data_IF_511206837604
#
_entry.id   IF_511206837604
#
_cell.length_a   1.000
_cell.length_b   1.000
_cell.length_c   1.000
_cell.angle_alpha   90.00
_cell.angle_beta   90.00
_cell.angle_gamma   90.00
#
_symmetry.space_group_name_H-M   'P 1'
#
loop_
_entity.id
_entity.type
_entity.pdbx_description
1 polymer ?
#
# COMPACT_ATOMS: atom_id res chain seq x y z
N UNK A 1 -8.16 1.03 24.24
CA UNK A 1 -7.99 1.43 22.87
C UNK A 1 -7.10 0.74 22.02
N UNK A 2 -7.54 0.13 21.55
CA UNK A 2 -6.41 -1.04 20.68
C UNK A 2 -6.27 -0.04 19.60
N UNK A 3 -4.64 -0.01 19.46
CA UNK A 3 -4.21 0.78 18.03
C UNK A 3 -4.63 0.25 17.27
N UNK A 4 -5.28 0.95 16.07
CA UNK A 4 -5.54 0.99 14.74
C UNK A 4 -4.52 0.62 13.90
N UNK A 5 -4.03 -0.50 13.12
CA UNK A 5 -2.52 -1.11 12.97
C UNK A 5 -2.74 0.12 11.75
N UNK A 6 -1.56 0.24 11.32
CA UNK A 6 -1.70 0.73 9.85
C UNK A 6 -1.64 0.36 8.45
N UNK A 7 -2.48 1.50 8.17
CA UNK A 7 -3.00 0.42 6.50
C UNK A 7 -1.83 0.23 5.51
N UNK A 8 -0.71 0.93 5.77
CA UNK A 8 0.37 0.93 5.20
C UNK A 8 1.19 -0.60 5.18
N UNK A 9 1.17 -1.56 5.94
CA UNK A 9 1.61 -2.04 6.63
C UNK A 9 0.93 -3.44 6.18
N UNK A 10 -0.69 -3.46 6.10
CA UNK A 10 -2.18 -4.28 5.64
C UNK A 10 -2.01 -4.29 4.37
N UNK A 11 -2.15 -3.18 3.87
CA UNK A 11 -1.92 -3.49 2.36
C UNK A 11 -1.04 -3.40 1.67
N UNK A 12 0.04 -3.41 1.85
CA UNK A 12 1.62 -4.22 1.45
C UNK A 12 1.82 -5.71 1.61
N UNK A 13 0.56 -5.97 2.62
CA UNK A 13 1.12 -7.57 2.67
C UNK A 13 -0.05 -8.15 2.16
N UNK A 14 -0.92 -7.68 1.79
CA UNK A 14 -2.49 -7.96 0.92
C UNK A 14 -1.52 -7.90 -0.50
N UNK A 15 -0.68 -6.46 -0.70
CA UNK A 15 -0.57 -6.93 -2.43
C UNK A 15 0.72 -7.60 -2.42
N UNK A 16 0.99 -8.08 -2.11
CA UNK A 16 2.21 -9.01 -1.80
C UNK A 16 1.76 -10.19 -2.29
N UNK A 17 0.55 -10.95 -1.41
CA UNK A 17 0.19 -12.33 -1.72
C UNK A 17 -1.08 -11.57 -3.27
N UNK A 18 -1.68 -11.28 -3.64
CA UNK A 18 -1.89 -10.63 -4.74
C UNK A 18 -1.25 -10.90 -5.85
N UNK A 19 0.17 -10.18 -5.58
CA UNK A 19 1.43 -10.06 -6.85
C UNK A 19 1.49 -11.89 -6.84
N UNK A 20 2.19 -12.56 -5.96
CA UNK A 20 2.27 -14.42 -5.83
C UNK A 20 1.17 -14.89 -6.84
N UNK A 21 0.24 -13.91 -7.05
CA UNK A 21 -1.38 -14.85 -7.82
C UNK A 21 -1.67 -14.55 -9.32
N UNK A 22 -0.06 -12.96 -9.68
CA UNK A 22 -0.51 -12.46 -10.59
C UNK A 22 -1.79 -11.97 -10.82
N UNK A 23 -2.60 -10.99 -9.52
CA UNK A 23 -4.04 -10.21 -9.41
C UNK A 23 -3.52 -8.93 -9.26
N UNK A 24 -3.77 -7.73 -10.53
CA UNK A 24 -3.36 -6.59 -10.63
C UNK A 24 -4.70 -5.80 -10.77
N UNK A 25 -6.06 -6.39 -11.13
CA UNK A 25 -6.80 -5.62 -10.92
C UNK A 25 -7.94 -6.43 -9.85
N UNK A 26 -8.91 -5.59 -8.89
CA UNK A 26 -9.34 -6.30 -7.83
C UNK A 26 -10.05 -4.91 -7.20
N UNK A 27 -11.09 -5.45 -6.51
CA UNK A 27 -11.68 -4.86 -5.33
C UNK A 27 -11.39 -5.45 -3.92
N UNK A 28 -11.07 -4.54 -3.03
CA UNK A 28 -10.48 -4.67 -1.61
C UNK A 28 -12.05 -3.77 -0.85
N UNK A 29 -12.55 -4.90 0.14
CA UNK A 29 -13.98 -4.50 1.10
C UNK A 29 -12.73 -4.69 2.72
N UNK A 30 -13.18 -3.89 3.55
CA UNK A 30 -12.80 -3.47 4.46
C UNK A 30 -13.88 -3.39 5.69
N UNK A 31 -14.05 -5.03 6.32
CA UNK A 31 -15.09 -5.53 7.22
C UNK A 31 -14.21 -5.17 8.78
N UNK A 32 -14.80 -5.25 9.38
CA UNK A 32 -14.39 -5.26 11.21
C UNK A 32 -13.25 -5.73 11.15
N UNK A 33 -12.85 -6.99 10.91
CA UNK A 33 -12.11 -8.22 11.12
C UNK A 33 -11.50 -8.78 10.20
N UNK A 34 -11.46 -8.30 8.67
CA UNK A 34 -11.21 -8.88 8.05
C UNK A 34 -11.24 -8.25 6.40
N UNK A 35 -10.17 -8.78 5.79
CA UNK A 35 -10.04 -7.80 4.19
C UNK A 35 -11.11 -9.06 3.40
N UNK A 36 -11.99 -8.54 2.50
CA UNK A 36 -12.60 -9.54 1.55
C UNK A 36 -11.79 -8.48 0.05
N UNK A 37 -11.61 -9.66 -0.87
CA UNK A 37 -10.81 -8.71 -1.84
C UNK A 37 -11.35 -9.39 -3.16
N UNK A 38 -11.95 -9.45 -4.34
CA UNK A 38 -12.84 -10.23 -5.50
C UNK A 38 -11.32 -9.49 -6.69
N UNK A 39 -10.50 -10.56 -7.09
CA UNK A 39 -9.71 -9.96 -7.71
C UNK A 39 -9.50 -11.12 -9.26
N UNK A 40 -8.95 -10.78 -10.60
CA UNK A 40 -8.93 -11.46 -11.39
C UNK A 40 -7.07 -11.92 -11.60
N UNK A 41 -6.64 -12.80 -11.99
CA UNK A 41 -5.49 -13.25 -12.52
C UNK A 41 -5.23 -12.50 -13.99
N UNK A 42 -4.34 -11.90 -13.66
CA UNK A 42 -3.87 -11.45 -15.25
C UNK A 42 -3.12 -12.48 -16.38
N UNK A 43 -3.84 -12.89 -17.21
CA UNK A 43 -3.08 -13.95 -18.16
C UNK A 43 -2.66 -12.88 -19.49
N UNK A 44 -1.64 -13.44 -20.02
CA UNK A 44 -0.73 -12.59 -20.41
C UNK A 44 -0.70 -12.50 -21.89
N UNK A 45 -2.21 -13.19 -22.49
CA UNK A 45 -2.09 -12.61 -23.48
C UNK A 45 -3.64 -12.34 -24.56
N UNK A 46 -3.29 -11.32 -25.40
CA UNK A 46 -3.75 -10.24 -26.54
C UNK A 46 -4.98 -8.90 -25.67
N UNK A 47 -3.82 -8.45 -24.89
CA UNK A 47 -4.67 -6.78 -24.03
C UNK A 47 -5.22 -6.47 -23.97
N UNK A 48 -5.66 -5.78 -25.35
CA UNK A 48 -7.19 -4.87 -26.18
C UNK A 48 -8.64 -5.35 -26.36
N UNK A 49 -8.52 -6.75 -26.87
CA UNK A 49 -9.91 -7.00 -27.14
C UNK A 49 -10.37 -8.41 -25.98
N UNK A 50 -9.74 -8.97 -25.00
CA UNK A 50 -9.67 -9.54 -24.02
C UNK A 50 -10.58 -8.21 -22.91
N UNK A 51 -10.00 -7.18 -22.97
CA UNK A 51 -10.00 -6.05 -22.29
C UNK A 51 -11.47 -5.57 -22.15
N UNK A 52 -11.55 -5.05 -23.20
CA UNK A 52 -13.30 -4.71 -23.56
C UNK A 52 -14.45 -5.76 -23.26
N UNK A 53 -14.21 -7.09 -23.45
CA UNK A 53 -15.02 -8.50 -23.08
C UNK A 53 -15.21 -8.37 -21.83
N UNK A 54 -13.98 -7.54 -20.47
CA UNK A 54 -13.37 -8.13 -19.35
C UNK A 54 -14.74 -7.48 -18.75
N UNK A 55 -14.37 -5.61 -19.04
CA UNK A 55 -15.51 -4.51 -18.54
C UNK A 55 -17.02 -4.94 -18.84
N UNK A 56 -17.45 -5.51 -19.75
CA UNK A 56 -18.41 -6.10 -20.03
C UNK A 56 -19.25 -7.43 -19.04
N UNK A 57 -18.01 -8.44 -18.93
CA UNK A 57 -18.20 -9.10 -18.00
C UNK A 57 -18.73 -9.13 -16.54
N UNK A 58 -17.77 -8.20 -15.94
CA UNK A 58 -17.85 -7.46 -14.56
C UNK A 58 -19.28 -7.24 -13.71
N UNK A 59 -20.17 -6.79 -14.93
CA UNK A 59 -21.55 -6.42 -15.09
C UNK A 59 -22.15 -7.52 -14.86
N UNK A 60 -21.70 -8.64 -15.03
CA UNK A 60 -22.28 -9.87 -15.27
C UNK A 60 -21.58 -11.40 -14.34
N UNK A 61 -20.65 -10.64 -13.46
CA UNK A 61 -20.52 -11.42 -12.62
C UNK A 61 -19.66 -12.50 -11.98
N UNK A 62 -19.09 -13.22 -13.53
CA UNK A 62 -18.79 -14.60 -13.61
C UNK A 62 -17.48 -15.19 -13.30
N UNK A 63 -16.06 -14.48 -12.84
CA UNK A 63 -15.59 -15.07 -13.14
C UNK A 63 -13.72 -14.28 -12.38
N UNK A 64 -14.38 -13.73 -11.01
CA UNK A 64 -13.93 -13.03 -9.98
C UNK A 64 -12.89 -14.60 -8.84
N UNK A 65 -12.10 -14.48 -8.67
CA UNK A 65 -11.47 -14.94 -7.65
C UNK A 65 -11.50 -14.30 -6.67
N UNK A 66 -12.07 -14.95 -5.63
CA UNK A 66 -12.25 -13.89 -4.23
C UNK A 66 -11.52 -14.80 -3.34
N UNK A 67 -10.80 -13.43 -2.01
CA UNK A 67 -9.63 -13.83 -1.52
C UNK A 67 -10.50 -13.28 -0.34
N UNK A 68 -10.72 -14.25 0.90
CA UNK A 68 -10.57 -13.62 1.98
C UNK A 68 -9.39 -13.77 3.54
N UNK A 69 -8.87 -12.46 3.73
CA UNK A 69 -7.73 -12.42 4.47
C UNK A 69 -8.22 -11.71 5.94
N UNK A 70 -8.06 -12.92 6.94
CA UNK A 70 -8.35 -11.85 8.48
C UNK A 70 -7.50 -11.61 8.67
N UNK A 71 -7.56 -10.27 9.61
CA UNK A 71 -6.16 -9.51 10.15
C UNK A 71 -5.14 -10.30 11.03
N UNK A 72 -5.74 -11.31 11.17
CA UNK A 72 -4.00 -12.26 12.09
C UNK A 72 -3.41 -12.98 10.99
N UNK A 73 -4.23 -13.27 9.55
CA UNK A 73 -3.36 -14.08 8.76
C UNK A 73 -2.77 -13.24 8.00
N UNK A 74 -3.46 -11.66 7.57
CA UNK A 74 -2.67 -10.29 7.44
C UNK A 74 -1.04 -9.91 8.21
N UNK A 75 -1.45 -9.83 9.19
CA UNK A 75 -0.14 -9.98 10.53
C UNK A 75 1.06 -11.07 10.04
N UNK A 76 0.81 -12.36 9.91
CA UNK A 76 1.61 -13.13 9.72
C UNK A 76 2.60 -12.70 8.52
N UNK A 77 1.41 -12.78 7.21
CA UNK A 77 1.94 -12.43 6.02
C UNK A 77 2.86 -11.29 6.64
N UNK A 78 2.78 -9.98 6.94
CA UNK A 78 3.64 -8.88 7.30
C UNK A 78 4.50 -9.57 7.98
N UNK A 79 4.47 -10.14 8.75
CA UNK A 79 5.83 -11.04 9.51
C UNK A 79 7.08 -11.27 8.66
N UNK A 80 6.46 -12.22 8.18
CA UNK A 80 6.81 -13.45 7.07
C UNK A 80 7.54 -12.50 6.06
N UNK A 81 7.07 -11.44 5.47
CA UNK A 81 7.69 -10.69 4.28
C UNK A 81 8.63 -9.44 5.09
N UNK A 82 8.58 -9.36 6.35
CA UNK A 82 9.61 -8.47 7.75
C UNK A 82 11.09 -9.52 7.20
N UNK A 83 10.73 -10.45 7.74
CA UNK A 83 12.09 -11.26 7.85
C UNK A 83 12.42 -12.08 6.44
N UNK A 84 11.93 -12.08 5.54
CA UNK A 84 12.32 -12.11 4.17
C UNK A 84 13.29 -10.87 3.46
N UNK A 85 13.79 -9.95 4.29
CA UNK A 85 14.05 -8.61 3.60
C UNK A 85 15.85 -8.30 3.28
N UNK A 86 15.91 -8.72 2.29
CA UNK A 86 17.18 -8.30 1.69
C UNK A 86 17.03 -6.89 0.99
N UNK A 87 18.05 -6.20 2.34
CA UNK A 87 18.07 -4.54 1.88
C UNK A 87 18.52 -4.27 0.38
N UNK A 88 17.40 -4.16 -0.59
CA UNK A 88 17.72 -3.59 -1.92
C UNK A 88 18.58 -2.40 -1.87
N UNK A 89 19.57 -2.05 -2.76
CA UNK A 89 20.06 -0.74 -3.10
C UNK A 89 19.73 -0.35 -4.01
N UNK A 90 18.56 -0.60 -4.20
CA UNK A 90 17.15 0.22 -5.54
C UNK A 90 15.89 0.91 -4.58
N UNK A 91 15.64 1.74 -5.76
CA UNK A 91 14.10 2.10 -5.66
C UNK A 91 13.61 1.33 -5.81
N UNK A 92 12.33 0.51 -4.77
CA UNK A 92 11.34 -0.59 -5.50
C UNK A 92 10.82 0.22 -6.70
N UNK A 93 9.80 -0.34 -7.24
CA UNK A 93 8.77 -0.29 -8.17
C UNK A 93 7.79 -0.13 -7.71
N UNK A 94 7.56 1.16 -8.12
CA UNK A 94 6.28 1.87 -7.73
C UNK A 94 5.23 1.59 -8.24
N UNK A 95 4.87 1.23 -9.50
CA UNK A 95 3.93 0.07 -9.99
C UNK A 95 3.27 -1.29 -9.62
N UNK A 96 3.97 -1.83 -9.22
CA UNK A 96 4.02 -2.80 -8.50
C UNK A 96 2.83 -2.86 -7.85
N UNK A 97 1.89 -4.10 -7.34
CA UNK A 97 0.47 -3.77 -7.17
C UNK A 97 0.77 -3.48 -5.49
N UNK A 98 2.16 -4.29 -4.33
CA UNK A 98 2.19 -4.49 -3.54
C UNK A 98 3.15 -2.68 -2.71
N UNK A 99 4.07 -2.19 -3.68
CA UNK A 99 4.18 -1.04 -3.12
C UNK A 99 2.99 0.67 -3.85
N UNK A 100 2.23 0.19 -5.06
CA UNK A 100 0.95 0.79 -4.48
C UNK A 100 0.26 0.99 -3.72
N UNK A 101 -0.11 -0.55 -3.30
CA UNK A 101 -1.10 -0.56 -2.37
C UNK A 101 -0.49 0.02 -0.76
N UNK A 102 1.14 -0.02 -0.44
CA UNK A 102 1.53 0.20 0.33
C UNK A 102 1.63 1.87 0.52
N UNK A 103 1.62 2.73 -0.82
CA UNK A 103 1.63 4.40 -0.91
C UNK A 103 0.28 4.43 -0.60
N UNK A 104 -0.99 4.19 -1.11
CA UNK A 104 -2.48 3.97 -0.78
C UNK A 104 -2.67 3.86 0.48
N UNK A 105 -2.07 2.90 1.60
CA UNK A 105 -2.26 2.39 2.94
C UNK A 105 -1.51 4.02 3.85
N UNK A 106 -0.57 4.37 3.20
CA UNK A 106 0.12 5.52 4.09
C UNK A 106 -0.97 6.68 3.80
N UNK A 107 -1.12 7.20 2.73
CA UNK A 107 -2.03 8.12 2.58
C UNK A 107 -3.27 8.16 3.08
N UNK A 108 -4.15 6.72 3.62
CA UNK A 108 -5.19 6.98 4.45
C UNK A 108 -5.18 7.13 6.12
N UNK A 109 -3.67 6.41 6.40
CA UNK A 109 -3.23 6.66 7.59
C UNK A 109 -2.75 7.81 7.62
N UNK A 110 -2.27 8.64 7.03
CA UNK A 110 -1.83 10.38 6.97
C UNK A 110 -3.03 11.11 6.61
N UNK A 111 -4.60 10.74 6.28
CA UNK A 111 -5.61 11.22 6.26
C UNK A 111 -5.92 10.70 8.04
N UNK A 112 -5.66 10.26 8.39
CA UNK A 112 -6.93 9.02 9.25
C UNK A 112 -8.02 8.76 9.22
N UNK A 113 -8.87 8.04 8.12
CA UNK A 113 -9.59 7.75 7.74
C UNK A 113 -9.80 6.26 7.96
N UNK A 114 -10.69 5.65 8.02
CA UNK A 114 -11.30 3.98 7.93
C UNK A 114 -11.46 3.80 6.62
N UNK A 115 -11.10 2.79 6.27
CA UNK A 115 -11.09 2.43 4.81
C UNK A 115 -12.37 1.65 4.91
N UNK A 116 -13.16 1.82 3.95
CA UNK A 116 -14.62 0.92 3.66
C UNK A 116 -14.23 0.18 2.15
N UNK A 117 -13.71 0.56 0.92
CA UNK A 117 -13.78 -0.09 -0.10
C UNK A 117 -12.49 0.70 -0.89
N UNK A 118 -11.85 -0.10 -1.45
CA UNK A 118 -11.03 -0.55 -2.66
C UNK A 118 -10.99 -0.86 -3.73
N UNK A 119 -10.98 0.03 -4.96
CA UNK A 119 -11.16 -0.31 -6.40
C UNK A 119 -9.75 -0.25 -6.89
N UNK A 120 -8.76 -1.14 -7.39
CA UNK A 120 -7.61 -0.96 -8.05
C UNK A 120 -7.81 -1.01 -9.74
N UNK A 121 -7.80 -0.48 -10.30
CA UNK A 121 -7.52 -0.57 -12.16
C UNK A 121 -6.30 -0.14 -12.67
N UNK A 122 -6.23 -1.00 -14.09
CA UNK A 122 -4.77 -0.50 -14.35
C UNK A 122 -4.29 0.74 -13.98
N UNK A 123 -4.77 1.71 -14.07
CA UNK A 123 -4.57 3.56 -14.26
C UNK A 123 -4.83 3.97 -13.59
N UNK A 124 -6.01 3.62 -12.79
CA UNK A 124 -6.64 4.44 -11.75
C UNK A 124 -6.68 3.10 -10.24
N UNK A 125 -7.37 4.21 -9.15
CA UNK A 125 -7.46 3.82 -7.97
C UNK A 125 -8.73 4.54 -7.36
N UNK A 126 -9.96 3.79 -6.95
CA UNK A 126 -10.92 4.20 -6.14
C UNK A 126 -11.45 4.52 -5.23
N UNK A 127 -11.26 4.78 -3.89
CA UNK A 127 -11.23 4.68 -3.07
C UNK A 127 -12.69 5.60 -1.82
N UNK A 128 -13.39 4.69 -0.73
CA UNK A 128 -14.11 5.22 -0.05
C UNK A 128 -14.21 4.65 0.67
N UNK A 129 -14.07 6.14 1.92
CA UNK A 129 -13.88 5.76 3.55
C UNK A 129 -14.47 6.34 3.93
N UNK A 130 -14.22 6.22 5.44
CA UNK A 130 -15.51 6.92 6.69
C UNK A 130 -14.46 7.88 7.19
N UNK A 131 -14.78 9.37 7.16
CA UNK A 131 -14.20 10.59 7.68
C UNK A 131 -14.26 10.07 9.36
N UNK A 132 -13.83 11.29 10.20
CA UNK A 132 -13.80 11.06 11.80
C UNK A 132 -15.31 11.42 12.14
N UNK A 133 -15.67 11.94 11.08
CA UNK A 133 -17.39 12.58 11.93
C UNK A 133 -18.04 11.09 11.18
N UNK A 134 -17.96 10.35 10.19
CA UNK A 134 -18.49 9.39 10.02
C UNK A 134 -19.03 9.04 8.66
N UNK A 135 -18.80 10.80 8.10
CA UNK A 135 -19.27 10.76 6.80
C UNK A 135 -18.44 9.64 5.70
N UNK A 136 -19.05 9.10 4.63
CA UNK A 136 -18.41 8.33 3.87
C UNK A 136 -18.39 9.51 2.27
N UNK A 137 -16.89 9.31 2.16
CA UNK A 137 -16.30 9.78 0.77
C UNK A 137 -16.03 9.01 0.16
N UNK A 138 -16.02 9.19 -1.37
CA UNK A 138 -15.23 8.89 -2.53
C UNK A 138 -14.26 9.63 -3.25
N UNK A 139 -13.66 9.17 -3.56
CA UNK A 139 -12.69 9.60 -4.66
C UNK A 139 -11.85 8.57 -5.17
N UNK A 140 -11.74 8.77 -6.74
CA UNK A 140 -11.15 8.10 -8.46
C UNK A 140 -10.21 9.32 -8.76
N UNK A 141 -8.69 8.61 -8.33
CA UNK A 141 -7.41 8.68 -8.40
C UNK A 141 -6.80 8.06 -9.71
N UNK A 142 -5.71 8.66 -10.41
CA UNK A 142 -4.74 8.06 -11.08
C UNK A 142 -3.90 7.68 -10.89
N UNK A 143 -3.21 6.08 -10.61
CA UNK A 143 -2.15 5.43 -10.02
C UNK A 143 -0.81 6.48 -9.96
N UNK A 144 -0.83 7.22 -10.85
CA UNK A 144 0.35 8.19 -11.38
C UNK A 144 0.14 9.07 -10.21
N UNK A 145 -0.94 9.79 -9.61
CA UNK A 145 -1.23 10.64 -8.82
C UNK A 145 -0.67 10.17 -7.01
N UNK A 146 -0.42 8.78 -7.05
CA UNK A 146 0.41 8.70 -5.54
C UNK A 146 1.67 8.75 -5.61
N UNK A 147 2.58 8.74 -6.99
CA UNK A 147 3.89 8.50 -7.16
C UNK A 147 4.89 9.66 -6.58
N UNK A 148 4.15 11.07 -6.23
CA UNK A 148 5.36 11.74 -5.38
C UNK A 148 4.94 11.32 -3.69
N UNK A 149 3.85 11.01 -3.53
CA UNK A 149 3.75 10.45 -1.93
C UNK A 149 4.46 9.35 -2.26
N UNK A 150 4.69 8.82 -3.25
CA UNK A 150 5.69 7.12 -3.17
C UNK A 150 7.36 7.36 -2.57
N UNK A 151 7.39 8.52 -3.22
CA UNK A 151 8.76 9.68 -3.52
C UNK A 151 8.69 10.49 -2.70
N UNK A 152 8.30 10.16 -1.07
CA UNK A 152 8.33 10.77 0.60
C UNK A 152 8.43 9.86 1.00
N UNK A 153 7.64 8.68 0.57
CA UNK A 153 7.83 7.63 1.64
C UNK A 153 9.29 7.08 1.77
N UNK A 154 10.21 6.95 0.28
CA UNK A 154 11.49 6.14 0.12
C UNK A 154 12.62 7.37 -0.05
N UNK A 155 12.23 8.47 -0.19
CA UNK A 155 13.40 9.70 0.22
C UNK A 155 13.57 10.09 1.87
N UNK A 156 12.05 10.04 2.21
CA UNK A 156 12.60 10.00 4.01
C UNK A 156 13.72 9.24 4.68
N UNK A 157 13.93 8.02 3.86
CA UNK A 157 15.13 6.72 4.02
C UNK A 157 16.04 7.31 4.40
N UNK A 158 16.40 8.21 3.39
CA UNK A 158 18.14 8.58 3.18
C UNK A 158 18.79 9.82 3.85
N UNK A 159 17.73 10.62 4.73
CA UNK A 159 18.05 11.54 6.06
C UNK A 159 18.35 11.00 7.07
N UNK A 160 17.88 10.19 7.46
CA UNK A 160 17.75 9.40 9.26
C UNK A 160 19.06 8.83 9.69
N UNK A 161 20.59 8.83 8.04
CA UNK A 161 21.71 8.34 8.36
C UNK A 161 22.62 9.50 8.64
N UNK A 162 22.18 10.40 8.85
CA UNK A 162 22.92 11.68 9.35
C UNK A 162 22.37 12.55 10.64
N UNK A 163 21.93 12.29 11.58
CA UNK A 163 22.33 12.67 12.57
C UNK A 163 22.87 12.28 13.51
N UNK A 164 24.25 11.66 13.71
CA UNK A 164 24.89 11.60 14.82
C UNK A 164 26.20 11.84 14.32
N UNK A 165 26.69 13.44 13.72
CA UNK A 165 28.12 13.59 14.08
C UNK A 165 28.07 14.30 15.11
N UNK A 166 29.17 13.25 15.90
CA UNK A 166 29.92 13.60 17.29
C UNK A 166 29.98 15.63 17.45
N UNK A 167 29.57 15.97 18.15
CA UNK A 167 30.26 17.12 18.80
C UNK A 167 31.42 16.70 19.03
N UNK A 168 32.24 18.15 18.78
CA UNK A 168 33.63 18.00 19.12
C UNK A 168 33.83 19.55 19.45
N UNK A 169 33.42 20.27 21.07
CA UNK A 169 33.54 21.18 21.38
C UNK A 169 34.22 20.66 22.99
N UNK A 170 35.57 21.11 22.91
CA UNK A 170 35.83 22.51 23.72
C UNK A 170 37.21 22.45 23.20
N UNK A 171 37.95 23.48 22.54
CA UNK A 171 39.24 23.68 23.27
C UNK A 171 39.69 23.96 24.54
N UNK A 172 40.35 23.83 25.31
CA UNK A 172 40.77 24.47 26.37
C UNK A 172 41.66 26.27 26.52
N UNK A 173 41.28 27.53 26.18
CA UNK A 173 41.94 28.34 26.57
C UNK A 173 41.94 28.70 27.96
N UNK A 174 43.09 29.07 28.39
CA UNK A 174 43.79 30.12 29.21
C UNK A 174 45.00 29.68 30.38
N UNK A 175 45.66 30.67 30.15
CA UNK A 175 46.85 30.80 30.72
C UNK A 175 46.85 30.77 32.22
N UNK A 176 48.19 30.33 32.74
CA UNK A 176 48.83 30.94 34.27
C UNK A 176 49.86 29.56 34.97
N UNK A 177 50.84 29.74 35.13
CA UNK A 177 51.83 30.75 35.87
C UNK A 177 53.13 30.67 35.71
#
# INVERSE_FOLDING_TARGET
MAATKPYDEDLRAIGQALEARNISVFELKRLADRYVIEGTPQETSSLRTKVRQWYLQLRSGSIAESLTFRLADVEKLSQAGRAKRSRPRHLPDFYSVSNTLRTVGAYLDAKGVELVELHKRPISITLSYRDKEGHQQGEDRTVSSFYNLFLELYGKRGQQKTLTVKHPNSQPSALTS
#
